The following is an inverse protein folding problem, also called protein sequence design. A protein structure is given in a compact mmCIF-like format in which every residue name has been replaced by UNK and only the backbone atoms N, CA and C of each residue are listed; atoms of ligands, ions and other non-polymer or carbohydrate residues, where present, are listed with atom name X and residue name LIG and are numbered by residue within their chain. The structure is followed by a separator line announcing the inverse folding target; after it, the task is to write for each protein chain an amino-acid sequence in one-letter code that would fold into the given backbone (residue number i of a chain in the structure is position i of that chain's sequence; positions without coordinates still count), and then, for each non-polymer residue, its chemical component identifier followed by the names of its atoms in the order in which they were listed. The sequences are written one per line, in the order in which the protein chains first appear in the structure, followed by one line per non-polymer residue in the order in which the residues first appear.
data_IF_796186868984
#
_entry.id   IF_796186868984
#
_cell.length_a   1.000
_cell.length_b   1.000
_cell.length_c   1.000
_cell.angle_alpha   90.00
_cell.angle_beta   90.00
_cell.angle_gamma   90.00
#
_symmetry.space_group_name_H-M   'P 1'
#
loop_
_entity.id
_entity.type
_entity.pdbx_description
1 polymer ?
2 polymer ?
3 non-polymer ?
4 non-polymer ?
5 non-polymer ?
6 water ?
#
# COMPACT_ATOMS: atom_id res chain seq x y z
N UNK A 1 21.27 8.01 3.49
CA UNK A 1 22.70 7.97 3.04
C UNK A 1 23.09 9.05 2.04
N UNK A 2 22.79 8.79 0.76
CA UNK A 2 23.24 9.67 -0.31
C UNK A 2 22.56 11.02 -0.31
N UNK A 3 21.45 11.19 0.43
CA UNK A 3 20.78 12.48 0.55
C UNK A 3 21.16 13.20 1.83
N UNK A 4 22.13 12.68 2.58
CA UNK A 4 22.48 13.25 3.86
C UNK A 4 22.94 14.70 3.82
N UNK A 5 23.54 15.12 2.72
CA UNK A 5 24.03 16.49 2.61
C UNK A 5 23.01 17.48 2.08
N UNK A 6 21.81 17.03 1.69
CA UNK A 6 20.80 17.93 1.14
C UNK A 6 19.83 18.38 2.23
N UNK A 7 19.49 19.66 2.21
CA UNK A 7 18.51 20.21 3.16
C UNK A 7 17.19 19.46 3.09
N UNK A 8 16.57 19.28 4.26
CA UNK A 8 15.23 18.68 4.30
C UNK A 8 14.27 19.41 3.34
N UNK A 9 14.23 20.74 3.38
CA UNK A 9 13.27 21.46 2.56
C UNK A 9 13.57 21.27 1.08
N UNK A 10 14.84 21.16 0.71
CA UNK A 10 15.23 20.94 -0.69
C UNK A 10 14.82 19.56 -1.17
N UNK A 11 14.96 18.56 -0.30
CA UNK A 11 14.50 17.21 -0.61
C UNK A 11 12.99 17.19 -0.88
N UNK A 12 12.21 17.87 -0.02
CA UNK A 12 10.76 17.93 -0.21
C UNK A 12 10.45 18.62 -1.52
N UNK A 13 11.09 19.77 -1.79
CA UNK A 13 10.87 20.49 -3.03
C UNK A 13 11.16 19.61 -4.23
N UNK A 14 12.29 18.90 -4.19
CA UNK A 14 12.65 18.04 -5.31
C UNK A 14 11.74 16.83 -5.42
N UNK A 15 11.21 16.32 -4.31
CA UNK A 15 10.22 15.26 -4.43
C UNK A 15 9.00 15.73 -5.20
N UNK A 16 8.57 16.98 -4.96
CA UNK A 16 7.41 17.52 -5.67
C UNK A 16 7.72 17.70 -7.15
N UNK A 17 8.94 18.13 -7.47
CA UNK A 17 9.35 18.26 -8.87
C UNK A 17 9.40 16.88 -9.53
N UNK A 18 9.95 15.90 -8.83
CA UNK A 18 10.05 14.56 -9.38
C UNK A 18 8.66 14.00 -9.66
N UNK A 19 7.71 14.23 -8.77
CA UNK A 19 6.33 13.83 -9.02
C UNK A 19 5.80 14.44 -10.33
N UNK A 20 6.03 15.74 -10.51
CA UNK A 20 5.54 16.41 -11.72
C UNK A 20 6.18 15.82 -12.97
N UNK A 21 7.44 15.42 -12.88
CA UNK A 21 8.20 14.81 -13.97
C UNK A 21 7.98 13.30 -14.10
N UNK A 22 7.12 12.72 -13.28
CA UNK A 22 6.88 11.27 -13.25
C UNK A 22 8.18 10.48 -13.05
N UNK A 23 9.05 11.00 -12.20
CA UNK A 23 10.32 10.37 -11.85
C UNK A 23 10.20 9.80 -10.45
N UNK A 24 9.52 8.65 -10.36
CA UNK A 24 9.08 8.18 -9.05
C UNK A 24 10.20 7.54 -8.25
N UNK A 25 11.18 6.91 -8.92
CA UNK A 25 12.35 6.42 -8.19
C UNK A 25 13.08 7.59 -7.53
N UNK A 26 13.27 8.69 -8.27
CA UNK A 26 13.87 9.88 -7.67
C UNK A 26 13.01 10.41 -6.52
N UNK A 27 11.71 10.50 -6.75
CA UNK A 27 10.81 10.99 -5.73
C UNK A 27 10.95 10.17 -4.45
N UNK A 28 11.02 8.85 -4.58
CA UNK A 28 11.15 7.99 -3.40
C UNK A 28 12.49 8.22 -2.69
N UNK A 29 13.57 8.34 -3.46
CA UNK A 29 14.87 8.59 -2.84
C UNK A 29 14.90 9.92 -2.11
N UNK A 30 14.29 10.95 -2.68
CA UNK A 30 14.22 12.25 -2.01
C UNK A 30 13.42 12.12 -0.72
N UNK A 31 12.29 11.42 -0.76
CA UNK A 31 11.47 11.33 0.45
C UNK A 31 12.13 10.42 1.49
N UNK A 32 12.81 9.36 1.08
CA UNK A 32 13.62 8.59 2.04
C UNK A 32 14.65 9.48 2.73
N UNK A 33 15.34 10.32 1.95
CA UNK A 33 16.26 11.26 2.55
C UNK A 33 15.59 12.19 3.54
N UNK A 34 14.39 12.66 3.20
CA UNK A 34 13.67 13.54 4.12
C UNK A 34 13.30 12.82 5.40
N UNK A 35 12.80 11.58 5.29
CA UNK A 35 12.48 10.81 6.48
C UNK A 35 13.72 10.67 7.36
N UNK A 36 14.86 10.36 6.75
CA UNK A 36 16.08 10.11 7.51
C UNK A 36 16.64 11.36 8.19
N UNK A 37 16.07 12.54 7.92
CA UNK A 37 16.43 13.70 8.73
C UNK A 37 15.96 13.58 10.17
N UNK A 38 15.02 12.67 10.44
CA UNK A 38 14.62 12.40 11.82
C UNK A 38 13.42 13.17 12.32
N UNK A 39 12.97 14.18 11.60
CA UNK A 39 11.77 14.90 11.99
C UNK A 39 10.51 14.17 11.51
N UNK A 40 9.42 14.39 12.23
CA UNK A 40 8.13 13.87 11.80
C UNK A 40 7.74 14.49 10.45
N UNK A 41 6.82 13.82 9.75
CA UNK A 41 6.32 14.27 8.45
C UNK A 41 4.94 14.90 8.59
N UNK A 42 4.72 15.98 7.86
CA UNK A 42 3.40 16.57 7.76
C UNK A 42 2.47 15.70 6.92
N UNK A 44 1.06 16.41 4.03
CA UNK A 44 1.50 16.51 2.64
C UNK A 44 2.74 15.63 2.42
N UNK A 45 3.69 15.72 3.36
CA UNK A 45 4.94 14.96 3.22
C UNK A 45 4.70 13.46 3.30
N UNK A 46 3.80 13.02 4.20
CA UNK A 46 3.44 11.60 4.27
C UNK A 46 2.89 11.13 2.92
N UNK A 47 2.05 11.95 2.30
CA UNK A 47 1.47 11.57 1.03
C UNK A 47 2.53 11.55 -0.08
N UNK A 48 3.51 12.47 -0.04
CA UNK A 48 4.60 12.38 -1.01
C UNK A 48 5.36 11.07 -0.86
N UNK A 49 5.67 10.70 0.38
CA UNK A 49 6.35 9.44 0.65
C UNK A 49 5.56 8.26 0.09
N UNK A 50 4.26 8.21 0.38
CA UNK A 50 3.42 7.08 -0.03
C UNK A 50 3.27 7.02 -1.54
N UNK A 51 2.98 8.17 -2.18
CA UNK A 51 2.81 8.19 -3.63
C UNK A 51 4.08 7.72 -4.34
N UNK A 52 5.24 8.17 -3.85
CA UNK A 52 6.51 7.79 -4.47
C UNK A 52 6.69 6.28 -4.44
N UNK A 53 6.65 5.67 -3.26
CA UNK A 53 6.91 4.25 -3.17
C UNK A 53 5.79 3.42 -3.79
N UNK A 54 4.54 3.93 -3.77
CA UNK A 54 3.45 3.19 -4.40
C UNK A 54 3.69 3.07 -5.89
N UNK A 55 4.18 4.14 -6.52
CA UNK A 55 4.48 4.10 -7.95
C UNK A 55 5.65 3.18 -8.25
N UNK A 56 6.71 3.23 -7.45
CA UNK A 56 7.86 2.34 -7.65
C UNK A 56 7.43 0.88 -7.51
N UNK A 57 6.81 0.53 -6.38
CA UNK A 57 6.46 -0.88 -6.16
C UNK A 57 5.38 -1.31 -7.14
N UNK A 58 4.54 -0.39 -7.59
CA UNK A 58 3.52 -0.76 -8.57
C UNK A 58 4.10 -1.23 -9.89
N UNK A 59 5.13 -0.55 -10.38
CA UNK A 59 5.80 -1.03 -11.58
C UNK A 59 6.42 -2.40 -11.37
N UNK A 60 6.98 -2.64 -10.19
CA UNK A 60 7.61 -3.92 -9.92
C UNK A 60 6.57 -5.01 -9.83
N UNK A 61 5.44 -4.72 -9.19
CA UNK A 61 4.37 -5.72 -9.06
C UNK A 61 3.85 -6.09 -10.44
N UNK A 62 3.61 -5.10 -11.29
CA UNK A 62 3.09 -5.39 -12.62
C UNK A 62 4.08 -6.23 -13.41
N UNK A 63 5.36 -5.91 -13.30
CA UNK A 63 6.37 -6.70 -14.03
C UNK A 63 6.45 -8.12 -13.47
N UNK A 64 6.43 -8.25 -12.14
CA UNK A 64 6.47 -9.57 -11.51
C UNK A 64 5.32 -10.43 -12.00
N UNK A 65 4.12 -9.85 -12.12
CA UNK A 65 2.96 -10.64 -12.52
C UNK A 65 3.11 -11.12 -13.96
N UNK A 66 3.63 -10.27 -14.84
CA UNK A 66 3.88 -10.68 -16.23
C UNK A 66 4.83 -11.86 -16.24
N UNK A 67 5.93 -11.75 -15.50
CA UNK A 67 6.96 -12.79 -15.55
C UNK A 67 6.47 -14.08 -14.88
N UNK A 68 5.74 -13.95 -13.77
CA UNK A 68 5.20 -15.12 -13.10
C UNK A 68 4.24 -15.87 -14.00
N UNK A 69 3.43 -15.14 -14.78
CA UNK A 69 2.49 -15.78 -15.69
C UNK A 69 3.23 -16.54 -16.78
N UNK A 70 4.27 -15.93 -17.35
CA UNK A 70 5.08 -16.62 -18.35
C UNK A 70 5.72 -17.86 -17.73
N UNK A 71 6.22 -17.74 -16.50
CA UNK A 71 6.88 -18.85 -15.82
C UNK A 71 5.92 -20.01 -15.60
N UNK A 72 4.70 -19.70 -15.17
CA UNK A 72 3.73 -20.76 -14.93
C UNK A 72 3.36 -21.46 -16.23
N UNK A 73 3.10 -20.69 -17.28
CA UNK A 73 2.87 -21.29 -18.60
C UNK A 73 4.02 -22.20 -19.01
N UNK A 74 5.25 -21.77 -18.78
CA UNK A 74 6.40 -22.59 -19.16
C UNK A 74 6.45 -23.91 -18.40
N UNK A 75 5.79 -24.00 -17.24
CA UNK A 75 5.76 -25.22 -16.44
C UNK A 75 4.47 -26.00 -16.61
N UNK A 76 3.63 -25.62 -17.58
CA UNK A 76 2.38 -26.33 -17.84
CA UNK A 79 5.39 -26.84 -22.54
C UNK A 79 6.84 -27.16 -22.85
N UNK A 80 7.39 -26.47 -23.85
CA UNK A 80 8.79 -26.68 -24.24
C UNK A 80 9.71 -26.04 -23.21
N UNK A 81 10.68 -26.81 -22.73
CA UNK A 81 11.62 -26.31 -21.72
C UNK A 81 12.53 -25.25 -22.33
N UNK A 82 12.59 -24.07 -21.69
CA UNK A 82 13.33 -22.95 -22.22
C UNK A 82 14.54 -22.58 -21.35
N UNK A 83 14.87 -23.39 -20.35
CA UNK A 83 16.01 -23.14 -19.51
C UNK A 83 15.65 -22.33 -18.29
N UNK A 84 16.67 -21.86 -17.56
CA UNK A 84 16.44 -21.22 -16.27
C UNK A 84 16.10 -19.73 -16.36
N UNK A 85 16.05 -19.16 -17.57
CA UNK A 85 16.07 -17.70 -17.69
C UNK A 85 14.80 -17.05 -17.16
N UNK A 86 13.62 -17.62 -17.43
CA UNK A 86 12.38 -17.02 -16.97
C UNK A 86 12.36 -16.96 -15.44
N UNK A 87 12.67 -18.09 -14.80
CA UNK A 87 12.77 -18.14 -13.34
C UNK A 87 13.80 -17.15 -12.82
N UNK A 88 15.00 -17.13 -13.42
CA UNK A 88 16.04 -16.22 -12.97
C UNK A 88 15.55 -14.78 -13.01
N UNK A 89 14.92 -14.38 -14.12
CA UNK A 89 14.56 -12.98 -14.26
C UNK A 89 13.35 -12.64 -13.38
N UNK A 90 12.40 -13.58 -13.22
CA UNK A 90 11.33 -13.35 -12.25
C UNK A 90 11.92 -13.17 -10.86
N UNK A 91 12.89 -14.02 -10.50
CA UNK A 91 13.57 -13.92 -9.21
C UNK A 91 14.27 -12.57 -9.07
N UNK A 92 14.88 -12.07 -10.14
CA UNK A 92 15.56 -10.78 -10.09
C UNK A 92 14.59 -9.67 -9.72
N UNK A 93 13.47 -9.59 -10.46
CA UNK A 93 12.45 -8.58 -10.21
C UNK A 93 11.87 -8.76 -8.82
N UNK A 94 11.60 -10.01 -8.44
CA UNK A 94 11.07 -10.31 -7.11
C UNK A 94 11.99 -9.79 -6.00
N UNK A 95 13.29 -10.02 -6.14
CA UNK A 95 14.23 -9.57 -5.13
C UNK A 95 14.27 -8.04 -5.05
N UNK A 96 14.19 -7.37 -6.20
CA UNK A 96 14.15 -5.91 -6.22
C UNK A 96 12.90 -5.42 -5.50
N UNK A 97 11.75 -6.04 -5.82
CA UNK A 97 10.49 -5.68 -5.17
C UNK A 97 10.57 -5.86 -3.65
N UNK A 98 11.08 -7.01 -3.20
CA UNK A 98 11.25 -7.25 -1.78
C UNK A 98 12.15 -6.20 -1.17
N UNK A 99 13.16 -5.77 -1.91
CA UNK A 99 14.06 -4.76 -1.38
C UNK A 99 13.37 -3.43 -1.13
N UNK A 100 12.50 -3.03 -2.07
CA UNK A 100 11.72 -1.79 -1.90
C UNK A 100 10.78 -1.93 -0.70
N UNK A 101 10.09 -3.05 -0.60
CA UNK A 101 9.23 -3.26 0.56
C UNK A 101 10.03 -3.21 1.86
N UNK A 102 11.20 -3.86 1.91
CA UNK A 102 12.03 -3.81 3.11
C UNK A 102 12.47 -2.38 3.43
N UNK A 103 12.78 -1.59 2.40
CA UNK A 103 13.18 -0.21 2.62
C UNK A 103 12.05 0.59 3.27
N UNK A 104 10.83 0.47 2.71
CA UNK A 104 9.70 1.20 3.26
C UNK A 104 9.43 0.75 4.69
N UNK A 105 9.40 -0.58 4.91
CA UNK A 105 9.16 -1.10 6.26
C UNK A 105 10.24 -0.61 7.22
N UNK A 106 11.47 -0.49 6.74
CA UNK A 106 12.55 0.01 7.59
C UNK A 106 12.35 1.45 8.01
N UNK A 107 11.86 2.29 7.09
CA UNK A 107 11.54 3.67 7.44
C UNK A 107 10.43 3.73 8.46
N UNK A 108 9.40 2.89 8.29
CA UNK A 108 8.29 2.90 9.22
C UNK A 108 8.76 2.46 10.60
N UNK A 109 9.67 1.49 10.66
CA UNK A 109 10.16 0.97 11.94
C UNK A 109 11.26 1.84 12.54
N UNK A 110 11.92 2.67 11.74
CA UNK A 110 13.04 3.50 12.21
C UNK A 110 12.91 4.92 11.61
N UNK A 111 12.03 5.77 12.17
CA UNK A 111 11.26 5.57 13.40
C UNK A 111 9.90 6.24 13.25
N UNK A 112 9.31 6.12 12.06
CA UNK A 112 8.09 6.89 11.80
C UNK A 112 6.94 6.46 12.69
N UNK A 113 6.70 5.15 12.83
CA UNK A 113 5.54 4.71 13.60
C UNK A 113 5.69 5.06 15.07
N UNK A 114 6.88 4.84 15.65
CA UNK A 114 6.97 5.06 17.09
C UNK A 114 6.82 6.52 17.48
N UNK A 115 7.06 7.47 16.57
CA UNK A 115 6.85 8.87 16.92
C UNK A 115 5.50 9.39 16.49
N UNK A 116 4.67 8.56 15.84
CA UNK A 116 3.38 8.98 15.33
C UNK A 116 2.31 8.79 16.40
N UNK A 117 1.79 9.89 16.92
CA UNK A 117 0.82 9.87 18.00
C UNK A 117 -0.58 10.29 17.59
N UNK A 118 -0.70 11.19 16.61
CA UNK A 118 -2.01 11.57 16.15
C UNK A 118 -2.59 10.48 15.26
N UNK A 119 -3.91 10.34 15.31
CA UNK A 119 -4.54 9.27 14.54
C UNK A 119 -4.21 9.37 13.07
N UNK A 120 -4.23 10.59 12.49
CA UNK A 120 -4.04 10.71 11.05
C UNK A 120 -2.63 10.28 10.61
N UNK A 121 -1.63 10.43 11.47
CA UNK A 121 -0.30 9.95 11.11
C UNK A 121 -0.14 8.47 11.46
N UNK A 122 -0.55 8.07 12.66
CA UNK A 122 -0.34 6.71 13.09
C UNK A 122 -1.11 5.72 12.21
N UNK A 123 -2.39 6.01 11.91
CA UNK A 123 -3.17 5.13 11.04
C UNK A 123 -2.56 5.08 9.65
N UNK A 124 -2.12 6.23 9.12
CA UNK A 124 -1.49 6.26 7.81
C UNK A 124 -0.29 5.32 7.75
N UNK A 125 0.60 5.40 8.74
CA UNK A 125 1.80 4.59 8.71
C UNK A 125 1.51 3.12 8.95
N UNK A 126 0.59 2.80 9.87
CA UNK A 126 0.26 1.40 10.09
C UNK A 126 -0.40 0.79 8.86
N UNK A 127 -1.24 1.56 8.17
CA UNK A 127 -1.78 1.11 6.89
C UNK A 127 -0.66 0.82 5.89
N UNK A 128 0.32 1.74 5.78
CA UNK A 128 1.46 1.49 4.89
C UNK A 128 2.17 0.20 5.27
N UNK A 129 2.37 -0.02 6.57
CA UNK A 129 3.03 -1.25 7.02
C UNK A 129 2.24 -2.48 6.55
N UNK A 130 0.91 -2.46 6.74
CA UNK A 130 0.09 -3.55 6.20
C UNK A 130 0.25 -3.71 4.70
N UNK A 131 0.24 -2.60 3.97
CA UNK A 131 0.33 -2.63 2.51
C UNK A 131 1.63 -3.28 2.05
N UNK A 132 2.77 -2.89 2.64
CA UNK A 132 4.04 -3.40 2.11
C UNK A 132 4.28 -4.84 2.58
N UNK A 133 3.75 -5.26 3.73
CA UNK A 133 3.74 -6.70 4.02
C UNK A 133 2.82 -7.44 3.07
N UNK A 134 1.70 -6.83 2.67
CA UNK A 134 0.84 -7.45 1.69
C UNK A 134 1.55 -7.64 0.35
N UNK A 135 2.33 -6.64 -0.10
CA UNK A 135 3.06 -6.82 -1.36
C UNK A 135 4.12 -7.90 -1.23
N UNK A 136 4.75 -8.01 -0.05
CA UNK A 136 5.64 -9.15 0.20
C UNK A 136 4.87 -10.45 0.14
N UNK A 137 3.66 -10.47 0.72
CA UNK A 137 2.86 -11.71 0.71
C UNK A 137 2.50 -12.15 -0.71
N UNK A 138 2.28 -11.19 -1.62
CA UNK A 138 1.88 -11.51 -2.98
C UNK A 138 2.91 -12.38 -3.67
N UNK A 139 4.17 -12.27 -3.28
CA UNK A 139 5.26 -13.00 -3.95
C UNK A 139 5.84 -14.08 -3.06
N UNK A 140 5.31 -14.25 -1.85
CA UNK A 140 5.87 -15.19 -0.88
C UNK A 140 5.37 -16.61 -1.14
N UNK A 141 6.30 -17.56 -1.00
CA UNK A 141 6.01 -18.97 -1.27
C UNK A 141 6.63 -19.91 -0.25
N UNK A 142 7.48 -19.43 0.66
CA UNK A 142 8.26 -20.28 1.51
C UNK A 142 7.72 -20.40 2.92
N UNK A 143 8.62 -20.75 3.84
CA UNK A 143 8.23 -21.04 5.21
C UNK A 143 7.89 -19.79 6.00
N UNK A 144 8.05 -18.61 5.40
CA UNK A 144 7.75 -17.35 6.08
C UNK A 144 6.45 -16.72 5.60
N UNK A 145 5.78 -17.31 4.59
CA UNK A 145 4.57 -16.71 4.04
C UNK A 145 3.52 -16.48 5.12
N UNK A 146 3.27 -17.48 5.97
CA UNK A 146 2.29 -17.30 7.03
C UNK A 146 2.66 -16.15 7.95
N UNK A 147 3.95 -16.00 8.29
CA UNK A 147 4.34 -14.93 9.19
C UNK A 147 4.22 -13.57 8.50
N UNK A 148 4.52 -13.52 7.19
CA UNK A 148 4.36 -12.27 6.43
C UNK A 148 2.90 -11.86 6.42
N UNK A 149 2.02 -12.82 6.14
CA UNK A 149 0.58 -12.53 6.14
C UNK A 149 0.13 -12.07 7.50
N UNK A 150 0.61 -12.71 8.58
CA UNK A 150 0.18 -12.27 9.89
C UNK A 150 0.71 -10.88 10.25
N UNK A 151 1.91 -10.53 9.77
CA UNK A 151 2.43 -9.18 9.96
C UNK A 151 1.55 -8.14 9.27
N UNK A 152 1.13 -8.43 8.03
CA UNK A 152 0.18 -7.53 7.36
C UNK A 152 -1.11 -7.40 8.17
N UNK A 153 -1.69 -8.54 8.56
CA UNK A 153 -2.95 -8.53 9.30
C UNK A 153 -2.82 -7.72 10.59
N UNK A 154 -1.72 -7.92 11.32
CA UNK A 154 -1.54 -7.24 12.60
C UNK A 154 -1.47 -5.73 12.42
N UNK A 155 -0.73 -5.27 11.41
CA UNK A 155 -0.60 -3.84 11.17
C UNK A 155 -1.95 -3.24 10.77
N UNK A 156 -2.64 -3.90 9.84
CA UNK A 156 -3.96 -3.42 9.43
C UNK A 156 -4.92 -3.39 10.60
N UNK A 157 -4.87 -4.40 11.47
CA UNK A 157 -5.83 -4.48 12.56
C UNK A 157 -5.58 -3.38 13.57
N UNK A 158 -4.31 -3.09 13.90
CA UNK A 158 -4.04 -1.98 14.80
C UNK A 158 -4.52 -0.67 14.19
N UNK A 159 -4.25 -0.47 12.90
CA UNK A 159 -4.71 0.73 12.22
C UNK A 159 -6.23 0.82 12.27
N UNK A 160 -6.91 -0.30 12.04
CA UNK A 160 -8.38 -0.30 12.07
C UNK A 160 -8.89 0.08 13.44
N UNK A 161 -8.31 -0.50 14.48
CA UNK A 161 -8.79 -0.24 15.83
C UNK A 161 -8.68 1.25 16.16
N UNK A 162 -7.54 1.88 15.81
CA UNK A 162 -7.36 3.30 16.05
C UNK A 162 -8.35 4.09 15.24
N UNK A 163 -8.52 3.73 13.95
CA UNK A 163 -9.35 4.54 13.07
C UNK A 163 -10.80 4.52 13.55
N UNK A 164 -11.28 3.39 14.06
CA UNK A 164 -12.67 3.33 14.50
C UNK A 164 -12.90 4.13 15.76
N UNK A 165 -11.89 4.24 16.61
CA UNK A 165 -12.01 5.03 17.84
C UNK A 165 -11.83 6.53 17.60
N UNK A 166 -10.98 6.92 16.65
CA UNK A 166 -10.49 8.28 16.58
C UNK A 166 -10.88 9.08 15.33
N UNK A 167 -11.47 8.45 14.32
CA UNK A 167 -11.81 9.08 13.05
C UNK A 167 -13.27 8.84 12.71
N UNK A 168 -13.92 9.78 12.04
CA UNK A 168 -15.26 9.54 11.58
C UNK A 168 -15.28 8.55 10.45
N UNK A 169 -16.42 7.92 10.19
CA UNK A 169 -16.46 6.86 9.16
C UNK A 169 -16.21 7.33 7.76
N UNK A 170 -16.30 8.63 7.48
CA UNK A 170 -16.00 9.17 6.17
C UNK A 170 -14.54 9.59 6.01
N UNK A 171 -13.74 9.52 7.06
CA UNK A 171 -12.38 9.99 6.97
C UNK A 171 -11.65 9.25 5.84
N UNK A 172 -11.03 9.96 4.88
CA UNK A 172 -10.45 9.25 3.73
C UNK A 172 -9.34 8.29 4.09
N UNK A 173 -8.57 8.58 5.13
CA UNK A 173 -7.54 7.64 5.57
C UNK A 173 -8.19 6.36 6.06
N UNK A 174 -9.19 6.50 6.92
CA UNK A 174 -9.95 5.35 7.41
C UNK A 174 -10.55 4.56 6.25
N UNK A 175 -11.13 5.25 5.28
CA UNK A 175 -11.75 4.57 4.14
C UNK A 175 -10.73 3.80 3.31
N UNK A 176 -9.58 4.41 3.03
CA UNK A 176 -8.57 3.72 2.24
C UNK A 176 -7.97 2.53 2.97
N UNK A 177 -7.81 2.66 4.28
CA UNK A 177 -7.40 1.51 5.10
C UNK A 177 -8.38 0.37 4.98
N UNK A 178 -9.66 0.66 5.13
CA UNK A 178 -10.66 -0.40 5.07
C UNK A 178 -10.69 -1.05 3.69
N UNK A 179 -10.60 -0.23 2.65
CA UNK A 179 -10.49 -0.75 1.28
C UNK A 179 -9.36 -1.75 1.17
N UNK A 180 -8.17 -1.34 1.59
CA UNK A 180 -6.99 -2.20 1.42
C UNK A 180 -7.06 -3.45 2.30
N UNK A 181 -7.54 -3.30 3.55
CA UNK A 181 -7.69 -4.47 4.42
C UNK A 181 -8.71 -5.43 3.84
N UNK A 182 -9.78 -4.92 3.21
CA UNK A 182 -10.73 -5.82 2.58
C UNK A 182 -10.10 -6.61 1.44
N UNK A 183 -9.22 -5.97 0.66
CA UNK A 183 -8.52 -6.71 -0.41
C UNK A 183 -7.56 -7.73 0.19
N UNK A 184 -6.87 -7.35 1.26
CA UNK A 184 -6.05 -8.31 2.03
C UNK A 184 -6.87 -9.54 2.38
N UNK A 185 -8.07 -9.33 2.96
CA UNK A 185 -8.90 -10.47 3.31
C UNK A 185 -9.24 -11.29 2.09
N UNK A 186 -9.63 -10.63 1.00
CA UNK A 186 -10.19 -11.34 -0.14
C UNK A 186 -9.17 -12.29 -0.73
N UNK A 187 -7.96 -11.80 -0.98
CA UNK A 187 -7.05 -12.56 -1.81
C UNK A 187 -5.72 -12.90 -1.17
N UNK A 188 -5.41 -12.39 0.01
CA UNK A 188 -4.22 -12.82 0.74
C UNK A 188 -4.57 -13.80 1.84
N UNK A 189 -5.56 -13.44 2.68
CA UNK A 189 -6.05 -14.29 3.76
C UNK A 189 -7.05 -15.35 3.29
N UNK A 190 -7.47 -15.32 2.03
CA UNK A 190 -8.47 -16.26 1.51
C UNK A 190 -9.73 -16.26 2.38
N UNK A 191 -10.15 -15.05 2.72
CA UNK A 191 -11.35 -14.79 3.52
C UNK A 191 -12.30 -13.88 2.74
N UNK A 192 -12.84 -14.35 1.61
CA UNK A 192 -13.70 -13.47 0.81
C UNK A 192 -14.92 -12.99 1.58
N UNK A 193 -15.48 -13.78 2.47
CA UNK A 193 -16.66 -13.30 3.17
C UNK A 193 -16.30 -12.15 4.12
N UNK A 194 -15.16 -12.23 4.78
CA UNK A 194 -14.70 -11.13 5.61
C UNK A 194 -14.50 -9.88 4.78
N UNK A 195 -13.92 -10.06 3.60
CA UNK A 195 -13.67 -8.93 2.71
C UNK A 195 -14.96 -8.23 2.32
N UNK A 196 -15.96 -9.01 1.94
CA UNK A 196 -17.25 -8.45 1.52
C UNK A 196 -17.93 -7.75 2.69
N UNK A 197 -17.93 -8.39 3.86
CA UNK A 197 -18.53 -7.78 5.06
C UNK A 197 -17.87 -6.44 5.37
N UNK A 198 -16.54 -6.42 5.37
CA UNK A 198 -15.84 -5.20 5.70
C UNK A 198 -16.16 -4.11 4.69
N UNK A 199 -16.14 -4.42 3.40
CA UNK A 199 -16.40 -3.40 2.39
C UNK A 199 -17.82 -2.85 2.51
N UNK A 200 -18.79 -3.74 2.72
CA UNK A 200 -20.20 -3.32 2.85
C UNK A 200 -20.42 -2.45 4.09
N UNK A 201 -19.97 -2.92 5.24
CA UNK A 201 -20.12 -2.15 6.47
C UNK A 201 -19.43 -0.79 6.34
N UNK A 202 -18.22 -0.77 5.80
CA UNK A 202 -17.50 0.50 5.64
C UNK A 202 -18.27 1.45 4.75
N UNK A 203 -18.77 0.95 3.62
CA UNK A 203 -19.52 1.78 2.69
C UNK A 203 -20.76 2.35 3.35
N UNK A 204 -21.54 1.49 4.01
CA UNK A 204 -22.80 1.92 4.60
C UNK A 204 -22.58 2.92 5.74
N UNK A 205 -21.57 2.73 6.58
CA UNK A 205 -21.34 3.67 7.67
C UNK A 205 -20.83 4.99 7.15
N UNK A 206 -20.07 4.96 6.05
CA UNK A 206 -19.66 6.22 5.46
C UNK A 206 -20.86 6.96 4.85
N UNK A 207 -21.69 6.24 4.10
CA UNK A 207 -22.88 6.85 3.51
C UNK A 207 -23.67 7.65 4.55
N UNK A 208 -23.85 7.07 5.73
CA UNK A 208 -24.67 7.69 6.76
C UNK A 208 -24.02 8.89 7.41
N UNK A 209 -22.73 9.15 7.14
CA UNK A 209 -22.00 10.27 7.72
C UNK A 209 -21.70 11.36 6.70
N UNK A 210 -22.04 11.14 5.42
CA UNK A 210 -21.77 12.13 4.38
C UNK A 210 -22.47 13.45 4.66
N UNK A 211 -23.60 13.42 5.36
CA UNK A 211 -24.38 14.64 5.56
C UNK A 211 -23.63 15.68 6.39
N UNK A 212 -22.59 15.26 7.13
CA UNK A 212 -21.82 16.15 7.99
C UNK A 212 -20.75 16.92 7.25
N UNK A 213 -20.50 16.59 5.99
CA UNK A 213 -19.33 17.05 5.26
C UNK A 213 -19.60 18.25 4.38
N UNK A 214 -18.54 19.03 4.18
CA UNK A 214 -18.49 20.05 3.16
C UNK A 214 -18.49 19.43 1.76
N UNK A 215 -18.71 20.28 0.76
CA UNK A 215 -18.67 19.81 -0.62
C UNK A 215 -17.34 19.16 -0.96
N UNK A 216 -16.23 19.77 -0.51
CA UNK A 216 -14.93 19.23 -0.86
C UNK A 216 -14.66 17.90 -0.14
N UNK A 217 -14.98 17.82 1.16
CA UNK A 217 -14.79 16.58 1.88
C UNK A 217 -15.68 15.48 1.34
N UNK A 218 -16.90 15.84 0.94
CA UNK A 218 -17.80 14.89 0.28
C UNK A 218 -17.16 14.27 -0.94
N UNK A 219 -16.51 15.07 -1.79
CA UNK A 219 -15.85 14.54 -2.96
C UNK A 219 -14.71 13.58 -2.58
N UNK A 220 -13.91 13.96 -1.58
CA UNK A 220 -12.81 13.11 -1.13
C UNK A 220 -13.32 11.73 -0.69
N UNK A 221 -14.37 11.73 0.16
CA UNK A 221 -14.87 10.49 0.72
C UNK A 221 -15.57 9.64 -0.32
N UNK A 222 -16.40 10.25 -1.15
CA UNK A 222 -17.14 9.44 -2.12
C UNK A 222 -16.23 8.82 -3.16
N UNK A 223 -15.08 9.45 -3.45
CA UNK A 223 -14.11 8.83 -4.37
C UNK A 223 -13.68 7.46 -3.87
N UNK A 224 -13.36 7.35 -2.59
CA UNK A 224 -12.89 6.08 -2.06
C UNK A 224 -14.05 5.14 -1.87
N UNK A 225 -15.23 5.68 -1.51
CA UNK A 225 -16.40 4.82 -1.40
C UNK A 225 -16.68 4.09 -2.72
N UNK A 226 -16.44 4.77 -3.85
CA UNK A 226 -16.67 4.16 -5.15
C UNK A 226 -15.72 3.00 -5.40
N UNK A 227 -14.50 3.08 -4.86
CA UNK A 227 -13.60 1.94 -4.95
C UNK A 227 -14.12 0.73 -4.17
N UNK A 228 -14.68 0.94 -2.96
CA UNK A 228 -15.31 -0.15 -2.23
C UNK A 228 -16.43 -0.77 -3.06
N UNK A 229 -17.26 0.08 -3.67
CA UNK A 229 -18.37 -0.41 -4.49
C UNK A 229 -17.85 -1.18 -5.70
N UNK A 230 -16.79 -0.67 -6.33
CA UNK A 230 -16.21 -1.37 -7.47
C UNK A 230 -15.84 -2.78 -7.08
N UNK A 231 -15.18 -2.94 -5.94
CA UNK A 231 -14.79 -4.28 -5.51
C UNK A 231 -16.00 -5.12 -5.18
N UNK A 232 -16.97 -4.57 -4.44
CA UNK A 232 -18.16 -5.33 -4.10
C UNK A 232 -18.89 -5.82 -5.35
N UNK A 233 -18.90 -5.01 -6.41
CA UNK A 233 -19.54 -5.43 -7.65
C UNK A 233 -18.81 -6.63 -8.26
N UNK A 234 -17.48 -6.68 -8.16
CA UNK A 234 -16.75 -7.81 -8.68
C UNK A 234 -16.88 -9.03 -7.78
N UNK A 235 -17.15 -8.82 -6.49
CA UNK A 235 -17.11 -9.91 -5.53
C UNK A 235 -18.46 -10.56 -5.27
N UNK A 236 -19.56 -9.94 -5.68
CA UNK A 236 -20.90 -10.41 -5.34
C UNK A 236 -21.81 -10.52 -6.56
N UNK B 1 -3.42 -11.16 -14.02
CA UNK B 1 -4.28 -11.35 -12.86
C UNK B 1 -5.28 -10.22 -12.74
N UNK B 2 -6.51 -10.55 -12.34
CA UNK B 2 -7.49 -9.53 -12.00
C UNK B 2 -7.08 -8.87 -10.68
N UNK B 3 -6.80 -7.57 -10.73
CA UNK B 3 -6.42 -6.80 -9.53
C UNK B 3 -7.61 -5.99 -9.06
N UNK B 4 -7.87 -6.05 -7.76
CA UNK B 4 -8.96 -5.29 -7.17
C UNK B 4 -8.47 -3.89 -6.82
N UNK B 5 -9.44 -3.00 -6.60
CA UNK B 5 -9.11 -1.64 -6.25
C UNK B 5 -8.49 -1.50 -4.88
N UNK B 7 -6.10 1.62 -2.43
CA UNK B 7 -5.95 3.04 -2.27
C UNK B 7 -4.80 3.59 -3.10
N UNK B 8 -4.97 4.80 -3.63
CA UNK B 8 -3.83 5.53 -4.15
C UNK B 8 -3.51 5.17 -5.58
N UNK B 9 -2.34 5.60 -6.05
CA UNK B 9 -2.03 5.45 -7.49
C UNK B 9 -2.13 4.00 -7.93
N UNK B 10 -2.88 3.80 -9.01
CA UNK B 10 -3.04 2.50 -9.65
C UNK B 10 -1.86 2.29 -10.60
N UNK B 11 -0.71 2.07 -9.99
CA UNK B 11 0.58 2.12 -10.65
C UNK B 11 1.06 0.75 -11.13
N UNK B 12 0.25 -0.28 -10.95
CA UNK B 12 0.61 -1.61 -11.40
C UNK B 12 -0.44 -2.07 -12.40
#
# INVERSE_FOLDING_TARGET
GAMGSMERASLIQKAKLAEQAERYEDMAAFMKGAVEKGEELSXEERNLLSVAYKNVVGGQRAAWRVLSSIEQKSNEEGSEEKGPEVREYREKVETELQGVCDTVLGLLDSHLIKEAGDAESRVFYLKMKGDYYRYLAEVATGDDKKRIIDSARSAYQEAMDISKKEMPPTNPIRLGLALNFSVFHYEIANSPEEAISLAKTTFDEAMADLHTLSEDSYKDSTLIMQLLRDNLTLWTADNAGEEGGEAPQEPQS
KLMFKXEGPDSD
#
